data_IF_683244050882
#
_entry.id   IF_683244050882
#
_cell.length_a   1.000
_cell.length_b   1.000
_cell.length_c   1.000
_cell.angle_alpha   90.00
_cell.angle_beta   90.00
_cell.angle_gamma   90.00
#
_symmetry.space_group_name_H-M   'P 1'
#
loop_
_entity.id
_entity.type
_entity.pdbx_description
1 polymer ?
#
# COMPACT_ATOMS: atom_id res chain seq x y z
N UNK A 1 -19.87 4.39 4.40
CA UNK A 1 -19.27 4.79 5.46
C UNK A 1 -17.74 5.35 5.03
N UNK A 2 -17.36 6.64 5.36
CA UNK A 2 -16.01 6.23 4.83
C UNK A 2 -15.17 5.65 5.42
N UNK A 3 -13.66 5.06 4.23
CA UNK A 3 -13.08 4.28 5.55
C UNK A 3 -12.27 4.77 6.62
N UNK A 4 -12.40 4.22 7.70
CA UNK A 4 -12.23 3.90 9.04
C UNK A 4 -10.25 4.54 8.94
N UNK A 5 -9.86 4.44 7.80
CA UNK A 5 -8.42 5.07 7.45
C UNK A 5 -8.39 6.34 8.20
N UNK A 6 -9.20 7.12 7.61
CA UNK A 6 -9.13 8.92 7.18
C UNK A 6 -9.69 9.77 8.69
N UNK A 7 -9.64 8.82 9.63
CA UNK A 7 -9.67 9.55 10.92
C UNK A 7 -8.42 10.30 11.51
N UNK A 8 -7.51 9.59 10.95
CA UNK A 8 -5.84 9.82 12.03
C UNK A 8 -5.24 10.81 11.03
N UNK A 9 -5.14 11.80 11.91
CA UNK A 9 -4.56 13.50 10.92
C UNK A 9 -2.92 12.90 11.19
N UNK A 10 -2.19 12.12 11.33
CA UNK A 10 -1.11 11.82 10.73
C UNK A 10 -1.04 11.63 8.92
N UNK A 11 -2.26 10.08 9.36
CA UNK A 11 -2.64 9.20 8.11
C UNK A 11 -2.97 10.67 6.56
N UNK A 12 -3.81 11.77 7.38
CA UNK A 12 -4.49 13.05 6.47
C UNK A 12 -3.54 13.70 5.97
N UNK A 13 -2.17 14.18 7.00
CA UNK A 13 -1.03 14.64 7.01
C UNK A 13 -0.20 14.29 5.24
N UNK A 14 0.20 12.55 5.62
CA UNK A 14 0.38 11.87 4.50
C UNK A 14 -0.16 11.79 3.29
N UNK A 15 -1.20 11.81 3.36
CA UNK A 15 -2.30 11.76 2.06
C UNK A 15 -2.26 12.90 1.16
N UNK A 16 -1.93 13.71 2.07
CA UNK A 16 -1.88 15.41 1.69
C UNK A 16 -0.48 15.47 0.80
N UNK A 17 0.23 14.99 1.68
CA UNK A 17 1.93 15.25 0.98
C UNK A 17 1.98 14.39 -0.48
N UNK A 18 1.48 13.37 -0.77
CA UNK A 18 1.26 12.23 -1.56
C UNK A 18 0.62 12.93 -3.06
N UNK A 19 -0.65 13.25 -2.58
CA UNK A 19 -1.44 14.00 -3.59
C UNK A 19 -0.84 15.58 -4.20
N UNK A 20 0.35 16.31 -3.07
CA UNK A 20 0.77 17.39 -3.63
C UNK A 20 2.00 16.97 -4.95
N UNK A 21 2.27 15.85 -4.52
CA UNK A 21 3.53 14.95 -5.27
C UNK A 21 2.77 14.25 -6.40
N UNK A 22 1.77 13.91 -6.19
CA UNK A 22 0.87 13.28 -7.57
C UNK A 22 0.72 14.19 -8.95
N UNK A 23 1.21 13.60 -10.10
CA UNK A 23 0.50 14.63 -11.32
C UNK A 23 -1.13 13.41 -11.98
N UNK A 24 -1.18 14.25 -12.91
CA UNK A 24 -2.40 14.03 -13.09
C UNK A 24 -2.50 12.17 -13.63
N UNK A 25 -3.54 11.43 -13.29
CA UNK A 25 -2.96 9.92 -13.87
C UNK A 25 -2.10 9.20 -12.84
N UNK A 26 -1.45 9.91 -12.24
CA UNK A 26 -0.46 8.60 -11.39
C UNK A 26 -0.95 8.28 -10.49
N UNK A 27 -0.87 7.12 -10.26
CA UNK A 27 -1.73 6.19 -8.83
C UNK A 27 -1.19 6.62 -7.59
N UNK A 28 -1.62 6.46 -6.46
CA UNK A 28 -1.03 6.42 -5.44
C UNK A 28 -1.47 4.99 -4.71
N UNK A 29 -0.84 4.15 -4.16
CA UNK A 29 -1.46 3.08 -3.27
C UNK A 29 -1.10 3.14 -1.66
N UNK A 30 -2.38 3.24 -0.95
CA UNK A 30 -2.51 3.41 0.54
C UNK A 30 -2.75 2.06 0.78
N UNK A 31 -1.52 1.95 1.74
CA UNK A 31 -1.63 0.54 2.61
C UNK A 31 -1.42 0.43 4.04
N UNK A 32 -2.79 0.27 4.46
CA UNK A 32 -2.68 0.00 6.33
C UNK A 32 -2.63 -1.22 6.46
N UNK A 33 -1.38 -1.51 6.79
CA UNK A 33 -0.61 -2.67 7.13
C UNK A 33 -2.03 -3.26 8.85
N UNK A 34 -1.31 -4.89 9.03
CA UNK A 34 -1.74 -5.52 9.81
C UNK A 34 -0.36 -5.77 10.37
N UNK A 35 -0.02 -5.11 11.86
CA UNK A 35 1.51 -5.09 12.26
C UNK A 35 1.29 -6.48 13.01
N UNK A 36 0.32 -7.37 13.36
CA UNK A 36 -0.05 -8.59 14.24
C UNK A 36 0.13 -9.51 12.98
N UNK A 37 -0.04 -9.37 12.09
CA UNK A 37 0.97 -10.40 10.52
C UNK A 37 2.57 -10.72 10.55
N UNK A 38 3.32 -9.54 11.28
CA UNK A 38 4.36 -10.03 11.57
C UNK A 38 5.08 -10.15 12.99
N UNK A 39 3.94 -11.02 13.80
CA UNK A 39 4.31 -11.39 15.12
C UNK A 39 5.70 -12.59 15.65
N UNK A 40 6.02 -13.07 14.41
CA UNK A 40 7.36 -14.26 14.91
C UNK A 40 8.64 -13.37 15.44
N UNK A 41 9.13 -14.23 16.35
CA UNK A 41 10.24 -13.57 16.75
C UNK A 41 11.21 -12.81 16.13
N UNK A 42 11.50 -12.95 14.92
CA UNK A 42 11.69 -12.34 13.49
C UNK A 42 11.63 -11.07 12.97
N UNK A 43 10.19 -11.10 13.81
CA UNK A 43 9.05 -9.85 12.55
C UNK A 43 8.61 -10.66 11.21
N UNK A 44 8.55 -11.82 11.37
CA UNK A 44 8.42 -12.61 9.97
C UNK A 44 6.55 -12.75 10.03
N UNK A 45 6.10 -13.13 9.29
CA UNK A 45 4.67 -13.89 9.32
C UNK A 45 4.36 -15.15 9.83
N UNK A 46 5.86 -16.08 9.22
CA UNK A 46 5.31 -17.31 9.30
C UNK A 46 6.60 -18.18 9.69
N UNK A 47 7.45 -17.13 10.65
CA UNK A 47 9.42 -17.67 11.20
C UNK A 47 10.48 -18.10 9.76
N UNK A 48 9.79 -17.70 8.44
CA UNK A 48 10.90 -17.17 7.37
C UNK A 48 10.98 -15.84 7.65
N UNK A 49 12.42 -15.81 7.69
CA UNK A 49 13.05 -14.38 8.02
C UNK A 49 12.60 -13.12 6.87
N UNK A 50 12.36 -13.69 5.76
CA UNK A 50 12.77 -13.05 4.36
C UNK A 50 10.71 -12.39 4.08
N UNK A 51 9.96 -13.26 4.98
CA UNK A 51 8.32 -13.05 5.06
C UNK A 51 8.25 -11.88 6.15
N UNK A 52 8.87 -10.78 5.76
CA UNK A 52 8.59 -9.90 6.83
C UNK A 52 8.37 -8.17 6.31
N UNK A 53 8.05 -7.29 6.91
CA UNK A 53 7.28 -5.91 6.08
C UNK A 53 8.30 -5.34 5.61
N UNK A 54 9.64 -5.33 5.32
CA UNK A 54 10.50 -4.56 4.92
C UNK A 54 10.58 -5.26 2.98
N UNK A 55 10.48 -6.65 2.85
CA UNK A 55 10.45 -7.50 1.98
C UNK A 55 9.45 -6.93 1.00
N UNK A 56 8.15 -6.79 1.82
CA UNK A 56 7.05 -5.84 0.81
C UNK A 56 7.59 -4.70 0.46
N UNK A 57 7.66 -3.58 1.18
CA UNK A 57 8.08 -2.51 1.09
C UNK A 57 9.08 -2.34 -0.59
N UNK A 58 10.01 -3.42 0.18
CA UNK A 58 10.91 -3.83 -1.30
C UNK A 58 10.43 -4.19 -2.11
N UNK A 59 9.22 -5.20 -2.37
CA UNK A 59 9.01 -5.72 -3.73
C UNK A 59 7.97 -4.38 -4.60
N UNK A 60 7.41 -3.57 -3.74
CA UNK A 60 6.53 -2.71 -3.90
C UNK A 60 7.74 -1.50 -4.77
N UNK A 61 8.93 -1.00 -4.14
CA UNK A 61 9.38 0.08 -4.89
C UNK A 61 10.19 -0.86 -5.62
N UNK A 62 10.97 -1.95 -5.80
CA UNK A 62 11.37 -2.56 -7.40
C UNK A 62 10.40 -2.50 -8.19
N UNK A 63 8.90 -2.01 -8.11
CA UNK A 63 8.01 -2.63 -9.06
C UNK A 63 8.12 -0.98 -9.55
N UNK A 64 8.39 -0.05 -8.89
CA UNK A 64 8.63 1.51 -9.45
C UNK A 64 7.46 2.24 -8.18
N UNK A 65 7.08 1.68 -7.31
CA UNK A 65 7.10 2.31 -6.19
C UNK A 65 7.54 3.25 -5.18
N UNK A 66 7.36 4.69 -6.04
CA UNK A 66 7.91 5.84 -5.02
C UNK A 66 7.27 6.02 -3.69
N UNK A 67 8.05 5.43 -2.29
CA UNK A 67 7.54 5.92 -0.75
C UNK A 67 7.68 7.12 -0.60
N UNK A 68 6.20 7.49 -0.11
CA UNK A 68 6.23 8.87 0.34
C UNK A 68 6.50 9.04 1.75
N UNK A 69 7.83 9.98 1.74
CA UNK A 69 8.18 10.32 3.16
C UNK A 69 8.87 8.97 3.52
N UNK A 70 9.69 8.07 3.32
CA UNK A 70 9.86 7.18 3.40
C UNK A 70 9.08 6.50 5.17
N UNK A 71 7.44 6.48 4.78
CA UNK A 71 6.80 5.85 5.91
C UNK A 71 6.02 4.48 5.55
N UNK A 72 6.72 3.70 4.35
CA UNK A 72 6.28 2.38 3.79
C UNK A 72 4.23 2.24 4.08
N UNK A 73 3.72 3.55 3.84
CA UNK A 73 2.11 3.15 3.99
C UNK A 73 1.73 3.70 2.61
N UNK A 74 2.42 4.80 1.96
CA UNK A 74 1.68 5.15 0.63
C UNK A 74 2.93 5.41 -0.19
N UNK A 75 2.52 4.96 -1.52
CA UNK A 75 3.96 4.41 -2.56
C UNK A 75 2.97 4.99 -3.84
N UNK A 76 3.51 5.74 -4.51
CA UNK A 76 3.12 6.94 -5.59
C UNK A 76 4.00 6.03 -7.13
N UNK A 77 3.16 6.17 -8.14
CA UNK A 77 3.43 4.80 -8.77
C UNK A 77 3.73 6.20 -10.24
N UNK A 78 4.21 6.38 -11.02
CA UNK A 78 4.35 7.20 -12.45
C UNK A 78 2.72 7.00 -13.54
N UNK A 79 2.12 5.26 -13.61
CA UNK A 79 1.64 4.82 -14.04
C UNK A 79 0.59 3.83 -13.73
N UNK A 80 -0.59 4.06 -14.06
CA UNK A 80 -1.72 2.77 -13.89
C UNK A 80 -0.82 1.59 -14.13
N UNK A 81 0.06 1.33 -15.01
CA UNK A 81 0.61 0.18 -15.26
C UNK A 81 1.37 -0.43 -14.29
N UNK A 82 2.40 0.61 -13.71
CA UNK A 82 3.62 0.49 -12.84
C UNK A 82 2.56 -0.52 -11.66
N UNK A 83 1.48 0.34 -10.96
CA UNK A 83 0.73 -0.02 -10.19
C UNK A 83 0.43 -1.59 -10.23
N UNK A 84 -0.50 -1.82 -11.29
CA UNK A 84 -0.89 -2.95 -12.06
C UNK A 84 -0.35 -4.31 -12.14
N UNK A 85 1.50 -3.66 -12.36
CA UNK A 85 2.38 -4.59 -12.24
C UNK A 85 3.18 -4.84 -10.74
N UNK A 86 3.30 -4.02 -10.04
CA UNK A 86 3.11 -4.11 -8.53
C UNK A 86 2.20 -4.77 -7.89
N UNK A 87 1.36 -5.11 -7.57
CA UNK A 87 0.15 -5.81 -7.33
C UNK A 87 0.18 -7.21 -7.92
N UNK A 88 0.51 -7.70 -9.22
CA UNK A 88 0.65 -8.79 -9.67
C UNK A 88 2.13 -9.38 -9.34
N UNK A 89 3.08 -8.76 -8.64
CA UNK A 89 4.08 -9.23 -8.33
C UNK A 89 4.30 -9.39 -6.86
N UNK A 90 3.83 -8.88 -6.27
CA UNK A 90 3.77 -8.87 -4.54
C UNK A 90 3.52 -10.47 -4.64
N UNK A 91 3.96 -10.92 -3.64
CA UNK A 91 4.65 -12.33 -3.60
C UNK A 91 3.79 -13.26 -2.71
N UNK A 92 3.61 -14.49 -3.22
CA UNK A 92 2.61 -15.47 -2.45
C UNK A 92 2.72 -15.20 -1.23
N UNK A 93 3.58 -15.57 -0.72
CA UNK A 93 3.34 -15.40 0.82
C UNK A 93 2.99 -14.66 1.51
N UNK A 94 2.27 -12.92 0.79
CA UNK A 94 1.61 -11.99 1.47
C UNK A 94 0.30 -12.02 1.41
N UNK A 95 0.20 -13.21 0.36
CA UNK A 95 -1.46 -13.31 -0.24
C UNK A 95 -2.59 -13.83 0.84
N UNK A 96 -3.77 -13.77 0.90
CA UNK A 96 -4.59 -14.27 1.93
C UNK A 96 -4.13 -15.48 1.67
N UNK A 97 -4.37 -16.07 2.97
CA UNK A 97 -4.02 -17.50 3.55
C UNK A 97 -4.80 -18.29 4.76
N UNK A 98 -5.40 -19.27 4.19
CA UNK A 98 -6.25 -19.89 5.05
C UNK A 98 -5.85 -20.02 6.58
N UNK A 99 -6.16 -19.67 7.89
CA UNK A 99 -5.81 -19.54 9.28
C UNK A 99 -4.35 -18.87 9.46
N UNK A 100 -4.20 -17.62 8.58
CA UNK A 100 -3.15 -16.63 8.47
C UNK A 100 -3.86 -15.10 8.54
N UNK A 101 -3.40 -14.37 9.98
CA UNK A 101 -3.90 -12.80 9.44
C UNK A 101 -3.30 -12.69 8.26
N UNK A 102 -3.65 -11.97 8.00
CA UNK A 102 -3.59 -11.26 6.26
C UNK A 102 -2.16 -9.93 6.43
N UNK A 103 -1.93 -9.23 5.73
CA UNK A 103 -0.56 -8.67 5.83
C UNK A 103 -1.27 -6.77 5.93
N UNK A 104 -2.31 -7.33 5.51
CA UNK A 104 -2.93 -5.08 5.59
C UNK A 104 -4.64 -5.62 6.21
N UNK A 105 -4.90 -4.64 6.54
CA UNK A 105 -6.43 -4.56 7.29
C UNK A 105 -7.05 -3.65 5.51
N UNK A 106 -6.31 -3.15 4.97
CA UNK A 106 -6.77 -2.24 4.19
C UNK A 106 -6.11 -1.64 3.13
N UNK A 107 -6.32 -2.03 1.27
CA UNK A 107 -5.77 -1.16 0.92
C UNK A 107 -6.43 -0.08 0.05
N UNK A 108 -6.42 0.71 0.19
CA UNK A 108 -6.76 1.72 -0.70
C UNK A 108 -5.59 2.33 -2.22
N UNK A 109 -6.34 2.85 -3.36
CA UNK A 109 -6.11 3.16 -4.18
C UNK A 109 -6.66 4.58 -4.37
N UNK A 110 -5.52 5.87 -4.90
CA UNK A 110 -5.82 7.11 -5.05
C UNK A 110 -5.35 7.35 -6.13
N UNK A 111 -6.60 7.76 -7.35
CA UNK A 111 -6.54 8.54 -8.57
C UNK A 111 -6.64 9.78 -8.33
N UNK A 112 -5.57 10.80 -9.16
CA UNK A 112 -5.70 12.25 -9.54
C UNK A 112 -6.41 12.28 -11.01
N UNK A 113 -7.85 12.71 -10.96
CA UNK A 113 -8.95 12.73 -12.40
C UNK A 113 -8.35 13.85 -12.75
N UNK A 114 -8.35 15.17 -12.65
CA UNK A 114 -7.51 16.26 -12.78
C UNK A 114 -6.78 17.15 -12.36
N UNK A 115 -6.08 18.19 -12.98
CA UNK A 115 -5.27 19.36 -11.87
C UNK A 115 -6.21 19.87 -11.37
N UNK A 116 -7.08 20.05 -10.95
CA UNK A 116 -8.54 21.05 -10.52
C UNK A 116 -8.44 20.46 -8.90
N UNK A 117 -8.15 19.28 -8.54
CA UNK A 117 -8.14 18.72 -7.30
C UNK A 117 -9.32 17.40 -7.21
N UNK A 118 -9.58 17.12 -8.23
CA UNK A 118 -10.54 15.80 -8.13
C UNK A 118 -9.87 14.53 -7.80
N UNK A 119 -10.13 14.10 -6.98
CA UNK A 119 -9.46 12.65 -6.86
C UNK A 119 -10.86 11.58 -6.45
N UNK A 120 -9.91 10.33 -7.29
CA UNK A 120 -11.65 9.35 -6.91
C UNK A 120 -10.19 8.23 -5.78
N UNK A 121 -11.14 7.64 -5.20
CA UNK A 121 -10.64 6.81 -3.95
C UNK A 121 -11.24 5.02 -4.18
N UNK A 122 -10.81 4.04 -4.17
CA UNK A 122 -10.99 3.12 -4.29
C UNK A 122 -10.80 1.99 -3.41
N UNK A 123 -11.29 0.85 -2.88
CA UNK A 123 -10.86 0.02 -1.86
C UNK A 123 -10.11 -0.84 -3.25
N UNK A 124 -8.62 -1.33 -2.78
CA UNK A 124 -7.73 -2.70 -3.73
C UNK A 124 -7.53 -3.62 -3.31
N UNK A 125 -8.75 -4.08 -3.31
CA UNK A 125 -8.86 -5.25 -2.31
C UNK A 125 -7.83 -6.55 -2.92
N UNK A 126 -8.05 -6.52 -4.25
CA UNK A 126 -7.15 -7.46 -4.74
C UNK A 126 -5.72 -7.46 -4.81
N UNK A 127 -4.90 -6.46 -4.28
CA UNK A 127 -3.53 -6.01 -3.81
C UNK A 127 -3.40 -7.33 -2.51
N UNK A 128 -3.75 -7.91 -1.94
CA UNK A 128 -3.25 -8.43 -0.93
C UNK A 128 -4.42 -10.10 -1.07
N UNK A 129 -5.62 -10.07 -1.96
CA UNK A 129 -6.27 -11.33 -2.03
C UNK A 129 -5.31 -12.14 -2.92
#
# INVERSE_FOLDING_TARGET
MPPHVLNDAETCRLLLAGIKKQKVDDPILYIHWDETSFNQPNGSRDNDPTHNLQTLVDSIKDAGGDDVENKHVMFAFNTGTDLARCVRQLPQWARHQANTPDVAHSVIRLNKLSSNGNYEIEPCDHAFN
#
